data_IF_246685859595
#
_entry.id   IF_246685859595
#
_cell.length_a   1.000
_cell.length_b   1.000
_cell.length_c   1.000
_cell.angle_alpha   90.00
_cell.angle_beta   90.00
_cell.angle_gamma   90.00
#
_symmetry.space_group_name_H-M   'P 1'
#
loop_
_entity.id
_entity.type
_entity.pdbx_description
1 polymer ?
#
# COMPACT_ATOMS: atom_id res chain seq x y z
N UNK A 1 -13.14 16.19 0.33
CA UNK A 1 -12.04 15.98 1.43
C UNK A 1 -12.59 15.29 2.23
N UNK A 2 -11.70 13.37 2.08
CA UNK A 2 -12.01 13.11 3.48
C UNK A 2 -11.24 13.45 4.56
N UNK A 3 -11.99 12.94 5.70
CA UNK A 3 -11.76 13.89 7.03
C UNK A 3 -10.74 12.86 7.84
N UNK A 4 -9.69 13.57 8.40
CA UNK A 4 -8.87 12.73 8.36
C UNK A 4 -8.98 11.78 10.19
N UNK A 5 -8.31 10.72 9.68
CA UNK A 5 -8.29 9.67 10.03
C UNK A 5 -8.29 9.74 12.18
N UNK A 6 -9.07 9.05 12.60
CA UNK A 6 -8.27 9.34 14.22
C UNK A 6 -6.91 8.71 14.22
N UNK A 7 -6.37 9.45 15.16
CA UNK A 7 -4.98 9.24 15.03
C UNK A 7 -4.67 7.69 15.78
N UNK A 8 -6.20 7.49 16.71
CA UNK A 8 -5.78 5.83 17.04
C UNK A 8 -6.14 4.61 16.62
N UNK A 9 -6.89 5.11 15.46
CA UNK A 9 -7.29 3.95 14.67
C UNK A 9 -7.44 4.47 12.98
N UNK A 10 -6.61 3.59 12.32
CA UNK A 10 -6.25 3.35 10.92
C UNK A 10 -6.83 1.95 10.53
N UNK A 11 -7.82 1.81 9.85
CA UNK A 11 -7.98 0.62 9.21
C UNK A 11 -7.70 0.48 7.95
N UNK A 12 -6.60 -0.31 7.61
CA UNK A 12 -5.99 -0.46 6.49
C UNK A 12 -5.61 -1.32 5.47
N UNK A 13 -5.67 -1.60 4.74
CA UNK A 13 -5.36 -2.84 3.62
C UNK A 13 -4.21 -2.77 2.72
N UNK A 14 -3.47 -3.63 3.00
CA UNK A 14 -1.97 -3.39 1.83
C UNK A 14 -2.32 -4.47 0.79
N UNK A 15 -1.94 -4.49 -0.20
CA UNK A 15 -1.75 -5.62 -1.49
C UNK A 15 -0.94 -5.04 -2.52
N UNK A 16 -0.29 -6.42 -3.05
CA UNK A 16 1.31 -6.22 -3.81
C UNK A 16 0.78 -7.09 -4.91
N UNK A 17 1.37 -6.51 -6.32
CA UNK A 17 1.57 -7.23 -7.42
C UNK A 17 3.12 -6.49 -7.92
N UNK A 18 3.40 -7.66 -8.79
CA UNK A 18 4.74 -7.66 -9.07
C UNK A 18 4.75 -7.50 -10.75
N UNK A 19 5.63 -7.52 -11.36
CA UNK A 19 5.92 -7.78 -12.60
C UNK A 19 6.40 -9.14 -13.07
N UNK A 20 5.43 -9.75 -13.76
CA UNK A 20 6.11 -11.40 -14.28
C UNK A 20 7.53 -10.95 -15.34
N UNK A 21 8.12 -12.44 -15.26
CA UNK A 21 9.12 -12.44 -17.00
C UNK A 21 8.50 -12.23 -17.94
N UNK A 22 7.08 -12.51 -18.16
CA UNK A 22 6.93 -12.48 -19.41
C UNK A 22 5.77 -11.11 -19.89
N UNK A 23 6.41 -10.00 -18.43
CA UNK A 23 5.49 -8.74 -18.74
C UNK A 23 4.36 -8.60 -18.31
N UNK A 24 3.71 -9.58 -17.86
CA UNK A 24 2.29 -9.13 -17.15
C UNK A 24 2.47 -9.08 -15.46
N UNK A 25 1.44 -8.44 -14.84
CA UNK A 25 1.19 -8.82 -13.66
C UNK A 25 0.82 -9.60 -12.88
N UNK A 26 1.42 -10.30 -11.86
CA UNK A 26 1.00 -10.75 -10.69
C UNK A 26 -0.32 -10.75 -10.50
N UNK A 27 -0.86 -11.48 -9.43
CA UNK A 27 -2.51 -11.23 -8.83
C UNK A 27 -2.04 -10.37 -7.61
N UNK A 28 -3.42 -10.10 -6.83
CA UNK A 28 -2.63 -9.24 -6.28
C UNK A 28 -2.18 -9.87 -4.98
N UNK A 29 -1.77 -9.71 -3.75
CA UNK A 29 -1.50 -10.54 -3.16
C UNK A 29 -2.10 -9.69 -1.58
N UNK A 30 -2.61 -10.32 -0.73
CA UNK A 30 -2.49 -9.68 0.53
C UNK A 30 -1.17 -9.46 1.62
N UNK A 31 -0.73 -8.87 2.05
CA UNK A 31 -0.14 -8.21 2.70
C UNK A 31 0.07 -7.84 4.03
N UNK A 32 -0.92 -7.34 4.40
CA UNK A 32 -1.26 -6.75 5.61
C UNK A 32 -2.98 -6.16 5.60
N UNK A 33 -3.39 -6.37 6.72
CA UNK A 33 -4.51 -5.60 7.36
C UNK A 33 -5.27 -5.66 8.16
N UNK A 34 -5.35 -4.00 8.48
CA UNK A 34 -6.14 -4.28 10.30
C UNK A 34 -5.81 -2.99 10.77
N UNK A 35 -5.79 -2.79 11.79
CA UNK A 35 -5.56 -1.37 12.23
C UNK A 35 -3.91 -1.07 12.75
N UNK A 36 -3.86 -0.03 12.57
CA UNK A 36 -2.21 0.90 12.65
C UNK A 36 -2.54 1.79 13.15
N UNK A 37 -1.70 2.73 14.25
CA UNK A 37 -2.11 3.69 15.33
C UNK A 37 -1.50 5.15 14.26
N UNK A 38 -0.66 4.88 13.87
CA UNK A 38 -0.05 5.87 12.72
C UNK A 38 0.11 5.60 11.21
N UNK A 39 0.52 6.50 10.23
CA UNK A 39 0.76 6.63 8.94
C UNK A 39 2.17 6.43 9.31
N UNK A 40 3.35 6.20 9.73
CA UNK A 40 4.64 6.06 9.84
C UNK A 40 4.71 4.30 10.31
N UNK A 41 3.90 3.70 10.69
CA UNK A 41 3.55 1.96 10.58
C UNK A 41 3.55 1.52 10.04
N UNK A 42 2.45 2.29 8.46
CA UNK A 42 1.87 1.79 7.48
C UNK A 42 2.96 1.95 6.57
N UNK A 43 3.78 3.04 6.28
CA UNK A 43 4.92 3.51 5.68
C UNK A 43 6.24 2.69 5.89
N UNK A 44 5.97 1.98 7.00
CA UNK A 44 7.32 1.32 7.22
C UNK A 44 7.22 -0.07 6.98
N UNK A 45 5.81 -0.57 6.43
CA UNK A 45 5.56 -1.65 6.08
C UNK A 45 5.57 -1.63 4.15
N UNK A 46 4.81 -0.66 3.84
CA UNK A 46 5.18 -0.47 2.28
C UNK A 46 6.75 -0.64 2.23
N UNK A 47 7.85 0.29 2.57
CA UNK A 47 9.15 0.03 2.80
C UNK A 47 10.15 -1.52 2.48
N UNK A 48 9.03 -2.24 3.44
CA UNK A 48 9.49 -3.44 3.56
C UNK A 48 8.66 -4.23 2.25
N UNK A 49 8.04 -3.91 1.87
CA UNK A 49 7.29 -4.47 0.56
C UNK A 49 8.39 -4.00 -0.78
N UNK A 50 8.54 -2.88 -0.61
CA UNK A 50 9.67 -1.83 -1.61
C UNK A 50 11.03 -2.88 -1.81
N UNK A 51 11.47 -3.19 -0.36
CA UNK A 51 12.63 -4.10 -0.48
C UNK A 51 12.60 -5.31 -0.84
N UNK A 52 10.88 -6.09 -0.82
CA UNK A 52 10.83 -7.69 -1.87
C UNK A 52 10.94 -7.24 -3.16
N UNK A 53 11.11 -8.55 -3.52
CA UNK A 53 10.73 -8.97 -4.96
C UNK A 53 11.69 -7.62 -5.60
N UNK A 54 12.76 -7.82 -4.78
CA UNK A 54 13.96 -6.52 -5.62
C UNK A 54 14.00 -7.00 -7.07
N UNK A 55 14.59 -6.09 -7.72
CA UNK A 55 14.79 -5.76 -8.97
C UNK A 55 13.04 -5.78 -10.15
N UNK A 56 12.34 -6.20 -9.23
CA UNK A 56 11.23 -6.43 -10.10
C UNK A 56 10.03 -5.25 -10.01
N UNK A 57 9.67 -4.31 -10.96
CA UNK A 57 8.35 -3.89 -10.82
C UNK A 57 7.26 -4.18 -10.17
N UNK A 58 6.46 -3.08 -9.00
CA UNK A 58 6.39 -3.50 -7.95
C UNK A 58 4.93 -2.16 -7.86
N UNK A 59 3.59 -2.69 -7.39
CA UNK A 59 2.56 -1.58 -7.13
C UNK A 59 1.89 -2.77 -5.92
N UNK A 60 1.99 -0.92 -5.15
CA UNK A 60 1.01 -1.45 -3.77
C UNK A 60 -0.19 -0.64 -3.82
N UNK A 61 -1.28 -1.30 -3.49
CA UNK A 61 -2.77 -0.72 -3.31
C UNK A 61 -2.61 -1.00 -1.97
N UNK A 62 -2.71 0.80 -1.24
CA UNK A 62 -3.26 1.00 0.35
C UNK A 62 -4.40 1.79 0.16
N UNK A 63 -5.11 1.17 1.07
CA UNK A 63 -6.82 1.50 1.15
C UNK A 63 -6.15 1.93 2.56
N UNK A 64 -7.19 3.02 2.87
CA UNK A 64 -6.97 3.45 4.51
C UNK A 64 -8.31 4.11 4.25
N UNK A 65 -9.23 3.56 5.30
CA UNK A 65 -10.89 3.73 5.43
C UNK A 65 -11.59 3.48 4.04
N UNK A 66 -11.05 2.83 3.18
CA UNK A 66 -11.80 2.78 2.03
C UNK A 66 -11.44 3.35 1.06
N UNK A 67 -10.67 4.44 1.07
CA UNK A 67 -9.73 4.95 0.25
C UNK A 67 -8.79 4.44 -0.07
N UNK A 68 -8.34 4.63 -1.53
CA UNK A 68 -6.96 4.42 -2.24
C UNK A 68 -5.80 5.34 -1.86
N UNK A 69 -5.39 5.31 -1.23
CA UNK A 69 -3.93 6.44 -0.79
C UNK A 69 -2.45 6.31 -1.35
N UNK A 70 -1.91 7.13 -1.06
CA UNK A 70 -0.52 7.30 -1.59
C UNK A 70 0.35 7.24 -0.46
N UNK A 71 1.60 7.10 -0.94
CA UNK A 71 2.74 6.43 0.28
C UNK A 71 2.15 7.64 1.29
N UNK A 72 2.08 8.97 1.46
CA UNK A 72 2.48 9.69 2.21
C UNK A 72 0.40 9.64 3.20
N UNK A 73 -0.23 9.01 2.81
CA UNK A 73 -1.74 8.67 3.07
C UNK A 73 -2.79 9.40 2.33
N UNK A 74 -2.38 10.19 1.75
CA UNK A 74 -3.36 11.02 0.74
C UNK A 74 -4.04 10.58 0.53
N UNK A 75 -5.82 10.14 -0.59
CA UNK A 75 -6.80 9.79 -0.69
C UNK A 75 -6.25 10.19 -2.38
N UNK A 76 -5.56 9.36 -3.09
CA UNK A 76 -5.49 10.23 -4.62
C UNK A 76 -6.23 8.81 -5.47
N UNK A 77 -6.72 8.32 -5.10
CA UNK A 77 -7.57 6.74 -6.01
C UNK A 77 -6.67 6.13 -6.85
N UNK A 78 -4.99 6.86 -6.31
CA UNK A 78 -4.22 5.62 -7.46
C UNK A 78 -3.36 4.50 -6.46
N UNK A 79 -2.61 3.63 -7.31
CA UNK A 79 -2.11 2.53 -6.55
C UNK A 79 -0.25 3.23 -6.65
N UNK A 80 0.27 2.95 -6.01
CA UNK A 80 1.86 3.36 -5.49
C UNK A 80 2.27 2.59 -6.19
N UNK A 81 3.31 3.27 -6.98
CA UNK A 81 4.20 2.62 -8.12
C UNK A 81 5.36 2.17 -7.60
N UNK A 82 5.86 1.17 -6.88
CA UNK A 82 7.47 1.01 -6.90
C UNK A 82 8.85 0.39 -7.86
N UNK A 83 9.78 0.83 -7.82
CA UNK A 83 10.96 0.19 -9.35
C UNK A 83 12.02 -0.24 -8.56
#
# INVERSE_FOLDING_TARGET
MPKMLPKSRLDYSLEIRYRLSNGEWSKWMNKGKGSFQTIELVQQQIRLLAASYKGREKEVRFEWNGWLCDYAGLPTGEVISLK
#
